data_IF_812276415406
#
_entry.id   IF_812276415406
#
_cell.length_a   1.000
_cell.length_b   1.000
_cell.length_c   1.000
_cell.angle_alpha   90.00
_cell.angle_beta   90.00
_cell.angle_gamma   90.00
#
_symmetry.space_group_name_H-M   'P 1'
#
loop_
_entity.id
_entity.type
_entity.pdbx_description
1 polymer ?
#
# COMPACT_ATOMS: atom_id res chain seq x y z
N UNK A 1 10.51 -19.17 1.50
CA UNK A 1 10.90 -18.54 1.02
C UNK A 1 11.24 -17.23 1.30
N UNK A 2 12.60 -16.74 1.03
CA UNK A 2 13.27 -15.75 1.70
C UNK A 2 12.71 -14.65 1.70
N UNK A 3 12.52 -13.63 2.94
CA UNK A 3 12.02 -12.41 2.99
C UNK A 3 12.82 -11.37 2.53
N UNK A 4 14.22 -11.59 2.28
CA UNK A 4 15.13 -10.28 1.43
C UNK A 4 14.45 -10.50 0.56
N UNK A 5 13.79 -11.31 -0.48
CA UNK A 5 13.95 -11.58 -1.75
C UNK A 5 11.93 -10.65 -2.23
N UNK A 6 11.52 -11.00 -1.09
CA UNK A 6 10.38 -10.18 -1.12
C UNK A 6 10.56 -8.99 -1.14
N UNK A 7 11.38 -8.47 -0.09
CA UNK A 7 11.24 -6.76 0.07
C UNK A 7 12.22 -6.12 -1.37
N UNK A 8 13.20 -7.33 -2.04
CA UNK A 8 13.32 -6.81 -3.62
C UNK A 8 12.15 -6.75 -4.49
N UNK A 9 11.41 -7.78 -4.65
CA UNK A 9 10.54 -7.46 -5.22
C UNK A 9 9.53 -6.41 -5.23
N UNK A 10 8.85 -5.86 -3.91
CA UNK A 10 8.50 -4.47 -3.94
C UNK A 10 9.05 -3.30 -4.11
N UNK A 11 10.44 -3.19 -4.07
CA UNK A 11 10.78 -2.16 -4.50
C UNK A 11 10.81 -2.63 -5.60
N UNK A 12 11.06 -3.14 -6.79
CA UNK A 12 11.15 -3.42 -8.08
C UNK A 12 10.09 -2.89 -8.41
N UNK A 13 8.63 -2.87 -7.75
CA UNK A 13 7.06 -2.57 -8.08
C UNK A 13 7.19 -1.78 -7.87
N UNK A 14 7.73 -0.66 -7.10
CA UNK A 14 7.90 0.41 -7.06
C UNK A 14 8.16 1.48 -8.27
N UNK A 15 9.18 0.76 -8.63
CA UNK A 15 10.47 1.43 -9.90
C UNK A 15 9.45 0.87 -10.85
N UNK A 16 8.93 -0.09 -11.00
CA UNK A 16 8.03 -0.75 -12.55
C UNK A 16 6.66 0.42 -12.28
N UNK A 17 6.03 0.64 -11.41
CA UNK A 17 5.19 1.81 -11.42
C UNK A 17 5.17 2.88 -12.06
N UNK A 18 6.49 3.38 -11.84
CA UNK A 18 6.69 5.01 -12.11
C UNK A 18 7.55 4.73 -13.55
N UNK A 19 7.93 3.93 -13.66
CA UNK A 19 8.24 3.26 -15.21
C UNK A 19 6.84 3.12 -15.93
N UNK A 20 5.99 2.52 -15.48
CA UNK A 20 4.92 1.91 -16.30
C UNK A 20 4.17 3.91 -16.72
N UNK A 21 4.19 4.52 -15.74
CA UNK A 21 3.69 5.60 -15.64
C UNK A 21 4.40 6.24 -16.97
N UNK A 22 5.46 6.68 -16.69
CA UNK A 22 6.68 7.13 -18.23
C UNK A 22 6.47 6.41 -19.49
N UNK A 23 6.14 5.43 -19.68
CA UNK A 23 5.82 4.67 -20.63
C UNK A 23 4.14 4.77 -21.39
N UNK A 24 3.62 5.04 -20.75
CA UNK A 24 2.01 5.38 -20.78
C UNK A 24 2.09 7.19 -20.75
N UNK A 25 2.78 7.55 -20.32
CA UNK A 25 2.76 9.30 -20.99
C UNK A 25 3.70 9.68 -22.28
N UNK A 26 4.53 8.47 -22.95
CA UNK A 26 5.13 8.42 -24.11
C UNK A 26 4.17 8.02 -25.14
N UNK A 27 3.43 6.76 -24.79
CA UNK A 27 2.60 6.56 -25.59
C UNK A 27 1.60 7.39 -25.97
N UNK A 28 1.18 8.14 -24.85
CA UNK A 28 -0.20 9.78 -24.99
C UNK A 28 0.10 10.40 -26.15
N UNK A 29 1.54 11.08 -26.02
CA UNK A 29 2.41 11.93 -26.55
C UNK A 29 2.66 11.51 -27.66
N UNK A 30 2.77 10.02 -28.31
CA UNK A 30 2.65 9.39 -29.57
C UNK A 30 1.41 9.98 -30.34
N UNK A 31 0.47 9.05 -29.65
CA UNK A 31 -1.11 9.05 -29.99
C UNK A 31 -1.71 10.70 -30.83
N UNK A 32 -0.80 11.90 -29.70
CA UNK A 32 -1.39 12.70 -29.75
C UNK A 32 -0.83 14.21 -30.79
N UNK A 33 0.45 13.62 -31.18
CA UNK A 33 1.47 13.95 -32.48
C UNK A 33 0.35 14.20 -33.16
N UNK A 34 0.29 13.26 -34.32
CA UNK A 34 -0.56 13.29 -35.25
C UNK A 34 -1.56 14.42 -35.35
N UNK A 35 -2.81 14.69 -34.23
CA UNK A 35 -3.83 15.76 -33.93
C UNK A 35 -3.23 16.84 -33.62
N UNK A 36 -1.44 16.94 -34.03
CA UNK A 36 -1.79 18.15 -33.33
C UNK A 36 -1.12 19.14 -34.45
N UNK A 37 -2.13 20.06 -35.04
CA UNK A 37 -1.80 21.09 -35.81
C UNK A 37 -1.69 22.51 -35.04
N UNK A 38 -0.76 23.16 -35.13
CA UNK A 38 -0.13 24.59 -34.54
C UNK A 38 -1.11 25.30 -35.73
N UNK A 39 -2.04 26.55 -35.10
CA UNK A 39 -3.11 27.47 -35.07
C UNK A 39 -2.26 28.43 -35.41
N UNK A 40 -2.15 29.03 -37.01
CA UNK A 40 -1.31 30.11 -37.10
C UNK A 40 -2.22 31.43 -36.63
N UNK A 41 -3.02 31.81 -35.57
CA UNK A 41 -3.41 33.37 -35.24
C UNK A 41 -2.59 32.86 -33.54
N UNK A 42 -1.51 34.43 -33.91
CA UNK A 42 -0.55 35.04 -32.96
C UNK A 42 -1.07 34.70 -31.41
N UNK A 43 -2.60 34.89 -31.13
CA UNK A 43 -2.82 34.89 -29.50
C UNK A 43 -3.20 33.37 -29.15
N UNK A 44 -3.85 32.71 -30.08
CA UNK A 44 -4.26 31.27 -30.09
C UNK A 44 -3.33 29.94 -30.20
N UNK A 45 -2.29 30.54 -30.60
CA UNK A 45 -0.73 29.65 -30.27
C UNK A 45 -0.74 29.17 -29.26
N UNK A 46 -0.33 29.94 -28.49
CA UNK A 46 0.09 30.04 -26.80
C UNK A 46 -0.93 29.35 -26.23
N UNK A 47 -2.09 29.84 -26.59
CA UNK A 47 -3.57 29.35 -25.60
C UNK A 47 -4.14 28.01 -25.85
N UNK A 48 -3.32 27.52 -27.01
CA UNK A 48 -3.64 26.24 -27.71
C UNK A 48 -3.10 25.58 -27.22
N UNK A 49 -1.31 25.91 -27.00
CA UNK A 49 -0.02 25.46 -26.46
C UNK A 49 -0.71 24.75 -24.70
N UNK A 50 -0.82 25.77 -24.04
CA UNK A 50 -0.91 25.94 -22.67
C UNK A 50 -2.37 24.94 -22.20
N UNK A 51 -3.09 25.17 -22.94
CA UNK A 51 -4.75 24.10 -22.88
C UNK A 51 -4.06 22.61 -23.09
N UNK A 52 -2.91 22.53 -24.25
CA UNK A 52 -2.37 21.47 -25.04
C UNK A 52 -1.88 20.68 -23.44
N UNK A 53 -1.20 21.18 -22.46
CA UNK A 53 -0.41 21.03 -21.37
C UNK A 53 -0.63 20.87 -20.21
N UNK A 54 -1.89 21.40 -20.07
CA UNK A 54 -2.88 21.61 -18.66
C UNK A 54 -3.79 20.68 -18.38
N UNK A 55 -4.26 20.57 -19.74
CA UNK A 55 -5.55 19.64 -19.87
C UNK A 55 -5.66 18.53 -19.58
N UNK A 56 -4.17 17.55 -20.14
CA UNK A 56 -3.93 16.29 -19.93
C UNK A 56 -3.02 16.22 -18.57
N UNK A 57 -2.57 17.04 -18.03
CA UNK A 57 -1.49 17.21 -16.77
C UNK A 57 -2.60 17.18 -15.66
N UNK A 58 -4.12 17.66 -16.00
CA UNK A 58 -4.86 17.75 -14.76
C UNK A 58 -5.35 16.79 -14.84
N UNK A 59 -5.60 15.98 -15.96
CA UNK A 59 -6.46 15.26 -16.21
C UNK A 59 -5.51 13.93 -15.49
N UNK A 60 -4.68 13.81 -15.53
CA UNK A 60 -3.26 12.74 -14.74
C UNK A 60 -3.23 13.01 -13.55
N UNK A 61 -3.35 14.18 -12.88
CA UNK A 61 -3.10 14.56 -11.57
C UNK A 61 -4.39 14.26 -11.13
N UNK A 62 -5.59 14.52 -11.47
CA UNK A 62 -6.87 14.14 -10.77
C UNK A 62 -7.11 12.75 -10.58
N UNK A 63 -6.86 11.99 -12.24
CA UNK A 63 -6.95 10.61 -11.84
C UNK A 63 -5.97 9.62 -10.94
N UNK A 64 -4.68 10.19 -10.75
CA UNK A 64 -3.58 9.72 -9.46
C UNK A 64 -4.44 10.23 -8.60
N UNK A 65 -4.93 11.33 -8.10
CA UNK A 65 -5.79 11.74 -6.95
C UNK A 65 -6.63 10.34 -7.02
N UNK A 66 -7.43 10.16 -7.51
CA UNK A 66 -8.75 9.22 -7.54
C UNK A 66 -8.13 8.00 -7.06
N UNK A 67 -7.03 7.62 -7.51
CA UNK A 67 -6.39 6.34 -7.37
C UNK A 67 -5.85 6.52 -5.70
N UNK A 68 -5.54 7.11 -5.29
CA UNK A 68 -4.97 7.75 -4.12
C UNK A 68 -6.37 7.81 -2.92
N UNK A 69 -7.33 8.31 -3.06
CA UNK A 69 -8.54 8.02 -2.20
C UNK A 69 -9.07 7.53 -2.24
N UNK A 70 -9.13 5.69 -3.02
CA UNK A 70 -9.98 4.69 -2.81
C UNK A 70 -8.93 3.97 -1.47
N UNK A 71 -7.41 4.16 -1.29
CA UNK A 71 -6.56 3.63 -0.17
C UNK A 71 -7.27 4.08 0.94
N UNK A 72 -7.58 5.94 1.30
CA UNK A 72 -7.75 6.29 2.25
C UNK A 72 -9.44 6.10 2.57
N UNK A 73 -9.95 5.95 1.56
CA UNK A 73 -11.76 5.53 2.18
C UNK A 73 -11.38 3.91 2.62
N UNK A 74 -11.02 3.68 2.18
CA UNK A 74 -10.93 1.84 2.79
C UNK A 74 -10.07 1.84 3.95
N UNK A 75 -9.10 2.42 4.25
CA UNK A 75 -8.35 2.81 5.95
C UNK A 75 -9.63 3.31 6.55
N UNK A 76 -10.22 4.17 6.47
CA UNK A 76 -11.29 4.81 6.89
C UNK A 76 -12.53 4.10 7.81
N UNK A 77 -12.50 3.02 6.84
CA UNK A 77 -13.60 2.16 6.73
C UNK A 77 -13.60 0.86 7.48
N UNK A 78 -12.04 0.84 7.64
CA UNK A 78 -11.29 -0.23 8.33
C UNK A 78 -11.46 0.22 10.26
N UNK A 79 -10.93 1.39 10.36
CA UNK A 79 -10.84 2.12 11.84
C UNK A 79 -11.72 2.05 12.56
N UNK A 80 -13.34 2.27 11.55
CA UNK A 80 -14.34 2.99 12.02
C UNK A 80 -14.97 1.37 12.59
N UNK A 81 -14.69 0.32 11.98
CA UNK A 81 -15.47 -1.38 12.39
C UNK A 81 -14.18 -1.45 13.58
N UNK A 82 -13.17 -1.41 13.48
CA UNK A 82 -12.38 -1.97 14.78
C UNK A 82 -12.27 -1.17 16.14
N UNK A 83 -13.08 -0.26 16.44
CA UNK A 83 -13.14 0.81 17.87
C UNK A 83 -14.31 0.75 18.52
N UNK A 84 -15.08 -0.94 18.31
CA UNK A 84 -16.21 -1.31 19.19
C UNK A 84 -15.19 -1.82 20.06
N UNK A 85 -14.93 -0.47 21.24
CA UNK A 85 -13.99 -1.41 22.58
C UNK A 85 -15.44 -1.63 23.24
N UNK A 86 -15.15 -3.09 23.37
CA UNK A 86 -16.68 -4.06 24.29
C UNK A 86 -16.36 -3.35 25.18
N UNK A 87 -17.63 -2.48 25.29
CA UNK A 87 -18.22 -2.01 26.65
C UNK A 87 -17.35 -2.23 28.22
N UNK A 88 -16.57 -1.00 28.53
CA UNK A 88 -16.77 -0.55 30.26
C UNK A 88 -18.42 -0.19 30.25
N UNK A 89 -18.70 -1.20 30.94
CA UNK A 89 -20.02 -0.80 31.86
C UNK A 89 -19.40 -0.04 32.65
N UNK A 90 -20.26 1.24 32.86
CA UNK A 90 -19.93 2.40 33.76
C UNK A 90 -20.79 1.70 34.89
N UNK A 91 -20.44 0.71 35.68
CA UNK A 91 -20.95 0.19 36.88
C UNK A 91 -20.18 0.38 38.03
N UNK A 92 -19.26 1.25 37.89
CA UNK A 92 -18.53 1.41 38.84
C UNK A 92 -19.08 2.62 40.16
N UNK A 93 -19.74 1.76 41.03
CA UNK A 93 -20.37 2.36 42.23
C UNK A 93 -19.81 2.96 43.18
N UNK A 94 -19.33 4.59 42.91
CA UNK A 94 -18.53 5.22 43.87
C UNK A 94 -19.67 5.25 45.19
N UNK A 95 -19.71 4.43 46.21
CA UNK A 95 -19.64 4.19 47.80
C UNK A 95 -18.30 3.68 48.56
N UNK A 96 -17.89 4.63 49.36
CA UNK A 96 -17.85 4.83 50.63
C UNK A 96 -16.16 5.23 50.83
N UNK A 97 -16.42 6.28 51.78
CA UNK A 97 -15.34 6.28 52.96
C UNK A 97 -14.38 7.34 52.88
N UNK A 98 -15.05 8.87 53.88
CA UNK A 98 -13.91 9.99 54.07
C UNK A 98 -13.37 9.03 55.14
N UNK A 99 -11.91 9.55 55.49
CA UNK A 99 -11.29 10.31 56.13
C UNK A 99 -9.64 10.20 55.90
N UNK A 100 -9.37 11.25 55.90
CA UNK A 100 -8.30 12.09 57.08
C UNK A 100 -7.36 13.40 56.15
N UNK A 101 -7.42 14.48 56.49
CA UNK A 101 -6.61 15.70 56.17
C UNK A 101 -5.36 15.28 56.48
N UNK A 102 -4.18 15.23 55.91
CA UNK A 102 -2.97 15.20 56.24
C UNK A 102 -2.38 16.79 55.62
N UNK A 103 -1.68 17.95 56.77
CA UNK A 103 -1.65 19.25 55.94
C UNK A 103 -0.15 18.71 55.73
N UNK A 104 0.95 19.71 55.37
CA UNK A 104 2.31 20.08 55.12
C UNK A 104 3.00 19.59 54.02
N UNK A 105 3.22 20.25 52.55
CA UNK A 105 4.35 20.06 51.93
C UNK A 105 4.22 20.81 51.01
N UNK A 106 4.98 21.59 51.32
CA UNK A 106 5.14 23.05 50.49
C UNK A 106 5.64 23.02 48.73
N UNK A 107 5.57 23.64 47.65
CA UNK A 107 6.51 24.14 47.02
C UNK A 107 6.86 23.04 46.01
N UNK A 108 6.28 23.60 44.61
CA UNK A 108 6.39 24.68 43.68
C UNK A 108 5.54 24.32 42.13
N UNK A 109 4.35 25.52 42.30
CA UNK A 109 3.57 25.72 41.15
C UNK A 109 4.14 26.10 39.90
N UNK A 110 4.96 25.34 39.02
CA UNK A 110 5.33 25.55 37.85
C UNK A 110 4.27 24.63 36.73
N UNK A 111 2.91 25.37 37.45
CA UNK A 111 1.87 24.86 36.23
C UNK A 111 1.95 25.94 35.02
N UNK A 112 3.47 25.73 34.51
CA UNK A 112 3.60 26.37 33.07
C UNK A 112 2.91 25.59 32.08
N UNK A 113 2.01 26.08 31.69
CA UNK A 113 1.62 26.33 29.90
C UNK A 113 2.16 25.33 28.69
N UNK A 114 1.37 23.82 29.49
CA UNK A 114 1.79 22.88 28.71
C UNK A 114 0.47 22.91 27.39
N UNK A 115 -0.39 23.38 27.24
CA UNK A 115 -1.93 23.26 26.74
C UNK A 115 -1.47 24.18 25.28
N UNK A 116 -0.37 24.65 25.04
CA UNK A 116 -0.25 24.93 23.41
C UNK A 116 1.13 24.10 23.06
N UNK A 117 1.36 23.37 23.24
CA UNK A 117 2.39 22.62 22.73
C UNK A 117 1.80 21.35 21.76
N UNK A 118 0.73 21.32 22.10
CA UNK A 118 -0.10 20.08 21.19
C UNK A 118 -0.70 20.65 20.08
N UNK A 119 -0.63 22.13 19.54
CA UNK A 119 -1.52 22.45 19.05
C UNK A 119 -0.60 22.55 17.17
N UNK A 120 0.90 22.65 17.29
CA UNK A 120 1.57 22.59 16.54
C UNK A 120 1.95 21.42 15.79
N UNK A 121 2.08 20.32 16.43
CA UNK A 121 1.85 19.13 15.81
C UNK A 121 1.27 18.58 15.12
N UNK A 122 -0.16 18.62 15.27
CA UNK A 122 -1.09 18.27 14.71
C UNK A 122 -1.21 18.58 13.09
N UNK A 123 -0.77 20.35 13.35
CA UNK A 123 -0.80 20.76 11.78
C UNK A 123 0.80 20.42 11.26
N UNK A 124 1.53 19.66 11.54
CA UNK A 124 2.57 19.67 10.78
C UNK A 124 2.42 17.95 10.09
N UNK A 125 1.53 17.23 10.70
CA UNK A 125 1.42 15.79 9.97
C UNK A 125 0.49 15.58 9.24
N UNK A 126 -0.66 16.25 9.61
CA UNK A 126 -1.49 16.81 8.01
C UNK A 126 -1.04 17.63 7.52
N UNK A 127 -0.06 18.25 7.04
CA UNK A 127 0.82 18.89 6.30
C UNK A 127 1.48 18.38 5.11
N UNK A 128 2.50 16.95 6.36
CA UNK A 128 3.13 16.03 5.56
C UNK A 128 2.33 14.88 4.66
N UNK A 129 1.36 14.38 4.91
CA UNK A 129 0.61 13.51 4.53
C UNK A 129 -0.33 14.47 3.10
N UNK A 130 -0.77 15.28 3.17
CA UNK A 130 -0.73 16.37 2.33
C UNK A 130 -0.09 16.25 0.96
N UNK A 131 1.24 17.10 1.39
CA UNK A 131 2.29 17.36 0.67
C UNK A 131 3.13 15.90 -0.15
N UNK A 132 3.41 14.92 0.40
CA UNK A 132 3.49 13.56 0.11
C UNK A 132 2.07 13.22 -0.90
N UNK A 133 1.22 13.15 -0.92
CA UNK A 133 0.18 12.85 -1.89
C UNK A 133 0.33 13.88 -2.85
N UNK A 134 -0.26 15.44 -2.47
CA UNK A 134 -0.18 16.16 -3.75
C UNK A 134 1.75 16.13 -4.43
N UNK A 135 2.77 15.77 -4.15
CA UNK A 135 3.99 15.60 -4.72
C UNK A 135 3.97 14.35 -5.44
N UNK A 136 3.16 13.53 -5.11
CA UNK A 136 3.02 12.07 -6.27
C UNK A 136 1.84 12.74 -7.80
N UNK A 137 1.29 13.45 -6.94
CA UNK A 137 0.47 14.06 -8.05
C UNK A 137 0.92 15.10 -9.06
N UNK A 138 1.70 16.07 -8.40
CA UNK A 138 2.40 16.38 -9.15
C UNK A 138 3.53 16.33 -9.92
N UNK A 139 4.38 14.83 -9.84
CA UNK A 139 5.50 14.55 -10.44
C UNK A 139 4.99 13.76 -11.91
N UNK A 140 3.66 13.50 -11.75
CA UNK A 140 3.54 13.00 -13.34
C UNK A 140 3.10 14.14 -13.83
N UNK A 141 2.01 15.30 -13.62
CA UNK A 141 2.18 16.46 -14.34
C UNK A 141 3.59 16.95 -14.98
N UNK A 142 4.39 17.13 -14.11
CA UNK A 142 5.80 17.65 -13.85
C UNK A 142 6.52 16.90 -15.38
N UNK A 143 6.09 15.31 -14.89
CA UNK A 143 6.71 14.57 -16.25
C UNK A 143 6.09 14.24 -17.71
N UNK A 144 4.80 15.07 -17.64
CA UNK A 144 3.98 15.37 -19.23
C UNK A 144 5.17 16.86 -19.58
N UNK A 145 4.75 17.60 -18.51
CA UNK A 145 5.19 19.01 -19.06
C UNK A 145 6.69 18.55 -19.52
N UNK A 146 7.34 18.16 -19.32
CA UNK A 146 8.99 18.00 -19.04
C UNK A 146 9.00 17.07 -20.75
N UNK A 147 8.63 15.96 -20.51
CA UNK A 147 8.65 15.52 -22.46
C UNK A 147 7.87 16.17 -23.60
N UNK A 148 6.99 16.64 -23.13
CA UNK A 148 6.47 18.05 -24.66
C UNK A 148 7.76 19.22 -24.70
N UNK A 149 8.16 19.25 -23.32
CA UNK A 149 9.61 20.22 -23.69
C UNK A 149 10.99 19.73 -24.19
N UNK A 150 10.99 18.88 -24.52
CA UNK A 150 11.82 17.29 -24.76
C UNK A 150 11.78 17.47 -26.40
N UNK A 151 10.41 17.26 -26.51
CA UNK A 151 9.99 16.89 -27.95
C UNK A 151 9.91 18.37 -28.61
N UNK A 152 9.93 19.34 -27.83
CA UNK A 152 10.53 21.14 -28.45
C UNK A 152 9.17 21.29 -29.61
N UNK A 153 8.81 20.64 -30.61
CA UNK A 153 7.29 20.88 -31.68
C UNK A 153 6.18 22.38 -30.29
N UNK A 154 5.77 21.69 -29.61
CA UNK A 154 5.22 22.39 -29.01
C UNK A 154 5.61 23.98 -28.42
N UNK A 155 6.12 24.27 -27.91
CA UNK A 155 7.67 25.61 -27.44
C UNK A 155 7.79 26.12 -28.85
N UNK A 156 7.94 25.82 -29.71
CA UNK A 156 8.69 26.18 -31.26
C UNK A 156 7.13 26.89 -31.63
N UNK A 157 5.91 26.10 -31.42
CA UNK A 157 5.11 26.64 -32.11
C UNK A 157 4.72 27.78 -31.32
N UNK A 158 4.17 27.50 -29.55
CA UNK A 158 4.00 28.83 -28.69
C UNK A 158 5.05 30.02 -29.34
N UNK A 159 6.25 30.28 -29.43
CA UNK A 159 7.13 30.86 -29.83
C UNK A 159 7.22 31.59 -31.86
N UNK A 160 6.92 31.03 -32.29
CA UNK A 160 6.48 31.08 -33.62
C UNK A 160 5.45 31.77 -34.06
N UNK A 161 5.62 33.43 -34.20
CA UNK A 161 4.76 34.42 -33.75
C UNK A 161 4.55 34.89 -35.67
N UNK A 162 5.46 34.13 -36.65
CA UNK A 162 4.92 34.59 -37.70
C UNK A 162 4.89 33.33 -39.07
N UNK A 163 3.25 33.48 -38.90
CA UNK A 163 2.70 32.31 -39.84
C UNK A 163 2.83 33.59 -40.87
N UNK A 164 3.08 32.73 -42.08
CA UNK A 164 2.52 33.46 -43.50
C UNK A 164 1.60 32.01 -43.92
N UNK A 165 0.69 32.76 -44.37
CA UNK A 165 -0.67 32.14 -44.56
C UNK A 165 -0.49 30.79 -45.90
N UNK A 166 0.81 30.37 -46.17
CA UNK A 166 1.64 29.52 -47.39
C UNK A 166 1.84 28.30 -46.61
N UNK A 167 2.41 27.88 -45.19
CA UNK A 167 2.87 27.25 -44.77
C UNK A 167 1.49 26.09 -44.28
N UNK A 168 1.18 25.44 -45.53
CA UNK A 168 0.35 24.26 -44.85
C UNK A 168 1.52 23.00 -44.70
N UNK A 169 2.37 23.03 -45.33
CA UNK A 169 3.88 22.37 -44.04
C UNK A 169 4.74 23.13 -44.43
N UNK A 170 4.96 22.57 -42.84
CA UNK A 170 6.26 23.38 -42.45
C UNK A 170 7.00 22.51 -42.71
N UNK A 171 8.27 23.17 -44.03
CA UNK A 171 9.31 21.79 -44.55
C UNK A 171 10.18 22.31 -43.11
N UNK A 172 10.73 20.85 -42.80
CA UNK A 172 11.97 20.58 -42.00
C UNK A 172 13.08 21.57 -41.46
N UNK A 173 13.03 21.78 -42.98
CA UNK A 173 14.46 22.82 -43.60
C UNK A 173 14.75 24.47 -43.22
N UNK A 174 13.60 24.46 -42.78
CA UNK A 174 13.90 26.25 -42.38
C UNK A 174 15.22 26.21 -41.38
N UNK A 175 16.32 26.55 -41.36
CA UNK A 175 17.13 26.83 -40.45
C UNK A 175 16.54 27.50 -38.86
N UNK A 176 15.37 28.73 -39.18
CA UNK A 176 15.11 29.36 -38.11
C UNK A 176 14.16 28.50 -37.29
N UNK A 177 13.73 27.57 -37.49
CA UNK A 177 12.73 26.62 -37.13
C UNK A 177 13.73 25.52 -36.10
N UNK A 178 14.46 25.22 -36.65
CA UNK A 178 15.84 24.40 -36.04
C UNK A 178 16.51 24.74 -34.96
N UNK A 179 16.69 25.89 -35.31
CA UNK A 179 17.10 26.81 -34.06
C UNK A 179 16.37 26.95 -32.65
N UNK A 180 14.98 27.02 -32.96
CA UNK A 180 13.87 27.49 -31.80
C UNK A 180 13.38 25.93 -31.11
N UNK A 181 13.67 24.93 -32.03
CA UNK A 181 13.98 23.36 -31.66
C UNK A 181 14.90 22.92 -30.37
N UNK A 182 15.70 23.28 -30.96
CA UNK A 182 17.34 23.44 -30.27
C UNK A 182 16.70 24.21 -28.79
N UNK A 183 16.82 24.55 -28.56
CA UNK A 183 16.52 25.83 -27.49
C UNK A 183 15.12 24.80 -26.85
N UNK A 184 14.31 24.96 -27.51
CA UNK A 184 12.98 24.25 -26.50
C UNK A 184 14.16 22.89 -25.92
N UNK A 185 15.00 22.08 -26.50
CA UNK A 185 15.44 20.54 -25.89
C UNK A 185 16.31 21.46 -25.02
N UNK A 186 17.00 22.12 -24.91
CA UNK A 186 17.66 22.57 -23.98
C UNK A 186 16.98 23.09 -22.93
N UNK A 187 16.29 24.21 -22.74
CA UNK A 187 15.09 24.31 -21.68
C UNK A 187 14.90 23.29 -21.33
N UNK A 188 14.19 21.96 -21.88
CA UNK A 188 13.59 20.90 -21.40
C UNK A 188 14.57 20.00 -20.55
N UNK A 189 15.44 19.81 -21.21
CA UNK A 189 16.86 19.29 -20.35
C UNK A 189 17.52 20.09 -18.97
N UNK A 190 16.95 21.50 -18.72
CA UNK A 190 17.37 22.45 -17.93
C UNK A 190 16.26 22.25 -16.85
N UNK A 191 14.88 21.83 -17.43
CA UNK A 191 13.73 21.69 -16.46
C UNK A 191 14.36 20.45 -15.48
N UNK A 192 14.97 19.17 -16.52
CA UNK A 192 14.67 18.20 -15.68
C UNK A 192 15.84 18.19 -14.97
N UNK A 193 17.02 18.74 -14.96
CA UNK A 193 18.23 18.67 -13.96
C UNK A 193 17.65 19.74 -12.89
N UNK A 194 17.02 20.98 -13.12
CA UNK A 194 16.11 21.51 -11.43
C UNK A 194 15.41 20.48 -10.96
N UNK A 195 14.57 20.01 -11.72
CA UNK A 195 13.62 18.92 -11.35
C UNK A 195 14.31 17.64 -10.02
N UNK A 196 15.13 17.47 -10.70
CA UNK A 196 16.10 16.33 -10.18
C UNK A 196 16.95 16.39 -9.02
N UNK A 197 17.82 18.08 -9.11
CA UNK A 197 18.11 18.79 -8.12
C UNK A 197 17.53 18.77 -6.69
N UNK A 198 15.93 19.55 -7.16
CA UNK A 198 15.17 19.56 -6.34
C UNK A 198 14.31 18.19 -5.28
N UNK A 199 14.47 17.57 -6.44
CA UNK A 199 13.85 16.17 -5.50
C UNK A 199 15.01 15.57 -4.43
N UNK A 200 16.61 16.25 -5.03
CA UNK A 200 17.26 14.97 -4.05
C UNK A 200 17.51 16.25 -3.07
N UNK A 201 17.78 17.58 -3.20
CA UNK A 201 17.74 18.50 -1.74
C UNK A 201 16.42 18.23 -1.36
N UNK A 202 15.67 17.67 -1.57
CA UNK A 202 13.73 17.58 -0.67
C UNK A 202 14.01 16.00 -0.24
N UNK A 203 14.83 14.91 -0.59
CA UNK A 203 14.72 13.39 -0.16
C UNK A 203 16.20 13.80 1.07
N UNK A 204 17.53 14.64 0.76
CA UNK A 204 18.32 14.90 1.50
C UNK A 204 17.85 15.55 3.23
N UNK A 205 16.65 16.81 2.99
CA UNK A 205 16.19 17.33 4.24
C UNK A 205 14.58 16.23 4.55
N UNK A 206 14.54 15.31 4.58
CA UNK A 206 13.82 14.85 4.50
C UNK A 206 14.35 13.34 5.52
N UNK A 207 15.66 13.38 4.79
CA UNK A 207 16.60 12.47 5.72
C UNK A 207 17.21 12.70 6.77
N UNK A 208 17.49 14.48 7.09
CA UNK A 208 18.36 14.86 7.87
C UNK A 208 16.92 15.03 9.08
N UNK A 209 16.07 15.16 8.67
CA UNK A 209 14.85 15.71 9.76
C UNK A 209 14.20 14.63 10.88
N UNK A 210 14.65 13.23 10.27
CA UNK A 210 13.86 11.93 10.94
C UNK A 210 15.08 11.38 11.61
N UNK A 211 14.63 11.19 13.18
CA UNK A 211 15.80 10.80 13.99
C UNK A 211 15.46 8.99 14.28
N UNK A 212 16.87 8.71 14.04
CA UNK A 212 17.23 7.02 13.36
C UNK A 212 15.97 6.07 14.06
N UNK A 213 15.81 6.40 15.77
CA UNK A 213 14.70 5.50 16.41
C UNK A 213 13.29 5.60 15.86
N UNK A 214 13.02 7.26 15.66
CA UNK A 214 11.62 7.00 15.04
C UNK A 214 11.49 5.87 13.63
N UNK A 215 12.50 5.99 12.77
CA UNK A 215 12.94 5.71 11.14
C UNK A 215 12.47 3.93 11.94
N UNK A 216 13.41 3.05 12.69
CA UNK A 216 13.17 2.00 13.16
C UNK A 216 11.81 1.77 13.74
N UNK A 217 11.09 2.73 14.79
CA UNK A 217 9.70 2.77 14.96
C UNK A 217 8.42 2.34 13.24
N UNK A 218 8.91 3.42 12.47
CA UNK A 218 7.86 3.34 11.48
C UNK A 218 8.02 2.09 10.91
N UNK A 219 9.20 1.52 11.03
CA UNK A 219 9.17 0.16 9.20
C UNK A 219 9.15 -0.66 10.59
N UNK A 220 8.73 -0.83 11.64
CA UNK A 220 8.28 -1.96 12.50
C UNK A 220 6.64 -2.07 12.39
N UNK A 221 5.73 -0.50 12.58
CA UNK A 221 4.81 -0.60 12.03
C UNK A 221 4.40 -0.77 10.70
N UNK A 222 4.55 -0.30 9.66
CA UNK A 222 4.24 -0.82 8.53
C UNK A 222 4.61 -2.26 8.23
N UNK A 223 5.92 -3.27 8.66
CA UNK A 223 5.68 -4.33 8.69
C UNK A 223 4.78 -4.86 9.21
N UNK A 224 3.81 -4.59 10.86
CA UNK A 224 2.76 -5.22 11.47
C UNK A 224 1.52 -5.26 10.82
N UNK A 225 1.50 -4.01 9.90
CA UNK A 225 0.39 -3.76 9.25
C UNK A 225 0.28 -4.33 8.07
N UNK A 226 1.15 -4.34 7.09
CA UNK A 226 1.42 -5.59 6.29
C UNK A 226 1.25 -6.95 6.46
N UNK A 227 1.63 -7.18 7.91
CA UNK A 227 1.25 -9.01 8.27
C UNK A 227 -0.01 -8.70 8.38
N UNK A 228 -0.44 -8.19 9.00
CA UNK A 228 -1.93 -7.84 10.06
C UNK A 228 -2.86 -7.95 8.57
N UNK A 229 -2.37 -7.60 7.36
CA UNK A 229 -3.57 -7.85 6.48
C UNK A 229 -3.71 -8.91 6.03
N UNK A 230 -1.99 -9.63 5.37
CA UNK A 230 -2.28 -10.63 5.15
C UNK A 230 -2.73 -12.12 5.94
N UNK A 231 -2.69 -11.85 7.09
CA UNK A 231 -3.44 -12.87 7.95
C UNK A 231 -4.92 -12.51 7.85
N UNK A 232 -5.43 -11.25 7.95
CA UNK A 232 -6.86 -11.12 7.58
C UNK A 232 -7.32 -11.65 6.17
N UNK A 233 -6.58 -11.16 5.11
CA UNK A 233 -7.72 -11.69 3.57
C UNK A 233 -7.12 -13.49 4.09
N UNK A 234 -6.00 -14.43 4.63
CA UNK A 234 -5.99 -15.63 4.74
C UNK A 234 -6.97 -16.18 5.26
N UNK A 235 -7.21 -15.47 6.48
CA UNK A 235 -8.87 -15.62 7.56
C UNK A 235 -9.71 -15.46 6.51
N UNK A 236 -9.92 -14.50 5.98
CA UNK A 236 -11.36 -14.21 5.45
C UNK A 236 -11.15 -15.29 3.95
N UNK A 237 -10.72 -15.68 3.36
CA UNK A 237 -10.59 -16.91 2.18
C UNK A 237 -10.74 -17.87 2.96
N UNK A 238 -10.07 -18.52 4.03
CA UNK A 238 -10.29 -19.87 4.55
C UNK A 238 -11.95 -19.71 5.22
N UNK A 239 -12.62 -18.80 5.76
CA UNK A 239 -13.58 -18.56 6.59
C UNK A 239 -14.57 -19.07 5.54
N UNK A 240 -14.86 -17.94 3.93
CA UNK A 240 -15.35 -18.53 3.25
C UNK A 240 -15.31 -19.90 2.21
N UNK A 241 -14.20 -20.04 2.40
CA UNK A 241 -14.14 -21.79 2.06
C UNK A 241 -15.19 -22.92 2.80
N UNK A 242 -14.86 -22.47 3.97
CA UNK A 242 -15.65 -23.48 5.30
C UNK A 242 -17.12 -23.24 4.81
N UNK A 243 -17.88 -21.96 5.09
CA UNK A 243 -19.01 -21.47 4.70
C UNK A 243 -19.38 -22.10 3.50
N UNK A 244 -18.68 -22.04 2.35
CA UNK A 244 -19.45 -22.48 1.12
C UNK A 244 -18.99 -24.40 1.26
N UNK A 245 -18.24 -24.97 1.79
CA UNK A 245 -18.27 -26.42 1.96
C UNK A 245 -19.73 -26.77 2.61
N UNK A 246 -19.68 -26.07 4.02
CA UNK A 246 -20.89 -26.33 4.57
C UNK A 246 -22.23 -26.12 3.74
N UNK A 247 -22.87 -24.83 3.40
CA UNK A 247 -23.74 -24.79 2.29
C UNK A 247 -24.16 -26.05 1.12
N UNK A 248 -22.84 -26.49 0.55
CA UNK A 248 -22.84 -27.91 -0.31
C UNK A 248 -22.88 -29.14 0.47
N UNK A 249 -22.61 -29.49 1.58
CA UNK A 249 -22.93 -30.41 2.59
C UNK A 249 -24.43 -30.48 2.62
N UNK A 250 -25.21 -29.16 2.87
CA UNK A 250 -26.58 -28.86 3.50
C UNK A 250 -27.73 -29.22 1.86
N UNK A 251 -27.06 -28.73 0.81
CA UNK A 251 -27.46 -29.19 -0.48
C UNK A 251 -27.50 -30.21 -0.78
N UNK A 252 -26.12 -31.17 -0.76
CA UNK A 252 -26.16 -32.72 -1.02
C UNK A 252 -27.38 -33.30 -0.13
N UNK A 253 -27.06 -33.00 1.17
CA UNK A 253 -28.11 -33.75 2.14
C UNK A 253 -29.73 -33.85 1.87
N UNK A 254 -30.39 -32.29 1.28
CA UNK A 254 -31.11 -32.16 1.06
C UNK A 254 -31.83 -33.35 -0.50
N UNK A 255 -30.66 -33.42 -1.35
CA UNK A 255 -31.15 -34.22 -2.69
C UNK A 255 -31.15 -35.39 -2.48
N UNK A 256 -30.68 -36.27 -1.21
CA UNK A 256 -30.78 -37.71 -0.94
C UNK A 256 -32.27 -38.11 -0.18
N UNK A 257 -32.47 -37.21 0.49
CA UNK A 257 -33.36 -37.43 1.56
C UNK A 257 -35.02 -38.16 1.12
N UNK A 258 -35.08 -38.23 -0.48
CA UNK A 258 -36.59 -38.21 -1.41
C UNK A 258 -36.27 -40.10 -1.66
N UNK A 259 -35.20 -40.21 -1.50
CA UNK A 259 -35.13 -41.97 -2.38
C UNK A 259 -34.56 -43.05 -1.53
N UNK A 260 -34.97 -43.21 -0.51
CA UNK A 260 -34.77 -44.50 -0.05
C UNK A 260 -35.71 -45.09 0.63
N UNK A 261 -36.89 -45.12 0.42
CA UNK A 261 -37.71 -45.75 1.63
C UNK A 261 -37.34 -47.59 1.14
N UNK A 262 -36.91 -48.38 2.66
CA UNK A 262 -36.52 -49.49 2.32
C UNK A 262 -37.58 -50.83 2.17
N UNK A 263 -37.99 -51.09 0.98
CA UNK A 263 -39.10 -52.08 0.91
C UNK A 263 -38.35 -53.18 1.46
N UNK A 264 -39.17 -53.78 2.77
CA UNK A 264 -38.90 -54.77 3.24
C UNK A 264 -38.63 -56.37 2.54
N UNK A 265 -38.11 -56.39 2.45
CA UNK A 265 -37.80 -57.96 1.22
C UNK A 265 -36.45 -58.72 0.72
N UNK A 266 -36.13 -59.65 1.30
CA UNK A 266 -35.28 -60.25 0.60
C UNK A 266 -33.37 -60.02 1.06
N UNK A 267 -33.33 -60.80 2.55
CA UNK A 267 -32.05 -61.24 3.04
C UNK A 267 -31.64 -62.37 1.77
N UNK A 268 -31.02 -61.91 1.00
CA UNK A 268 -30.15 -63.00 0.54
C UNK A 268 -28.65 -62.87 1.06
N UNK A 269 -28.05 -63.62 1.81
CA UNK A 269 -26.49 -64.10 2.03
C UNK A 269 -25.58 -64.02 0.70
N UNK A 270 -24.89 -62.56 0.51
CA UNK A 270 -23.48 -62.92 -0.38
C UNK A 270 -22.39 -62.62 0.96
N UNK A 271 -22.12 -63.39 0.87
CA UNK A 271 -20.54 -63.23 1.54
C UNK A 271 -19.76 -63.27 0.57
N UNK A 272 -18.81 -61.74 0.64
CA UNK A 272 -17.46 -61.56 0.02
C UNK A 272 -16.50 -61.07 1.14
N UNK A 273 -15.67 -62.05 0.42
CA UNK A 273 -13.96 -61.70 1.50
C UNK A 273 -13.25 -60.43 1.13
N UNK A 274 -13.22 -59.96 2.72
CA UNK A 274 -11.72 -59.29 2.37
C UNK A 274 -10.54 -58.57 1.72
N UNK A 275 -10.05 -57.63 1.89
CA UNK A 275 -9.02 -57.42 1.69
C UNK A 275 -9.20 -55.87 0.86
N UNK A 276 -8.60 -54.97 1.71
CA UNK A 276 -7.35 -54.09 1.09
C UNK A 276 -7.08 -52.96 2.67
N UNK A 277 -5.94 -53.42 3.24
CA UNK A 277 -5.32 -52.79 4.80
C UNK A 277 -4.22 -51.33 2.85
N UNK A 278 -4.89 -50.77 3.04
CA UNK A 278 -3.82 -49.75 2.89
C UNK A 278 -2.88 -48.62 3.42
N UNK A 279 -1.97 -49.16 3.84
CA UNK A 279 -0.86 -48.38 5.31
C UNK A 279 -0.42 -47.28 4.11
N UNK A 280 -0.42 -46.09 4.66
CA UNK A 280 0.58 -44.95 4.76
C UNK A 280 1.35 -44.81 4.94
N UNK A 281 2.66 -45.56 4.36
CA UNK A 281 3.92 -45.08 5.33
C UNK A 281 4.68 -43.76 5.16
N UNK A 282 4.17 -43.41 6.15
CA UNK A 282 5.69 -41.89 6.33
C UNK A 282 6.90 -42.52 6.16
N UNK A 283 7.39 -42.20 5.31
CA UNK A 283 9.03 -42.30 4.89
C UNK A 283 9.71 -40.93 5.96
N UNK A 284 10.40 -41.35 6.82
CA UNK A 284 11.34 -40.52 7.69
C UNK A 284 12.82 -40.55 5.99
N UNK A 285 13.05 -39.18 5.64
CA UNK A 285 13.95 -38.87 5.29
C UNK A 285 14.89 -38.25 6.18
N UNK A 286 15.96 -38.68 6.46
CA UNK A 286 17.17 -38.40 7.11
C UNK A 286 18.23 -38.60 6.36
N UNK A 287 19.41 -37.11 6.56
CA UNK A 287 20.18 -37.09 6.36
C UNK A 287 20.61 -35.61 7.12
N UNK A 288 21.52 -35.58 7.53
CA UNK A 288 23.50 -35.62 7.30
C UNK A 288 23.52 -34.58 6.44
N UNK A 289 24.10 -33.97 7.21
CA UNK A 289 25.52 -33.39 7.89
C UNK A 289 26.41 -33.01 7.19
N UNK A 290 27.28 -31.77 7.42
CA UNK A 290 28.14 -31.36 7.45
C UNK A 290 28.79 -29.98 8.08
N UNK A 291 29.71 -30.34 8.57
CA UNK A 291 30.22 -29.56 9.67
C UNK A 291 31.00 -28.23 8.86
N UNK A 292 30.99 -27.20 9.06
CA UNK A 292 31.98 -26.36 9.13
C UNK A 292 31.84 -25.12 10.03
N UNK A 293 32.73 -24.99 10.87
CA UNK A 293 33.86 -24.21 12.17
C UNK A 293 33.65 -23.15 11.15
N UNK A 294 33.52 -21.64 12.05
CA UNK A 294 33.66 -20.64 12.88
C UNK A 294 33.24 -19.34 13.37
N UNK A 295 33.80 -18.98 14.33
CA UNK A 295 33.78 -17.08 14.89
C UNK A 295 32.51 -17.22 15.35
N UNK A 296 32.49 -16.77 16.16
CA UNK A 296 32.10 -15.33 17.38
C UNK A 296 32.60 -14.34 17.36
N UNK A 297 32.25 -13.01 17.99
CA UNK A 297 32.17 -12.59 19.59
C UNK A 297 30.82 -12.40 19.61
N UNK A 298 31.23 -12.43 21.35
CA UNK A 298 30.20 -12.43 22.54
C UNK A 298 29.52 -10.68 22.68
N UNK A 299 28.59 -10.19 23.11
CA UNK A 299 28.38 -10.36 24.09
C UNK A 299 26.96 -10.26 24.54
N UNK A 300 26.16 -10.55 25.23
CA UNK A 300 25.04 -9.67 26.19
C UNK A 300 23.16 -9.62 26.38
N UNK A 301 23.19 -11.66 26.04
CA UNK A 301 22.06 -11.82 26.46
C UNK A 301 21.02 -11.76 27.91
N UNK A 302 20.47 -10.91 28.06
CA UNK A 302 19.82 -11.02 29.66
C UNK A 302 18.39 -12.08 29.05
N UNK A 303 18.51 -13.12 29.55
CA UNK A 303 17.41 -14.42 29.61
C UNK A 303 16.53 -13.94 30.28
N UNK A 304 14.95 -13.49 29.65
CA UNK A 304 13.67 -13.21 30.33
C UNK A 304 13.12 -14.90 29.98
N UNK A 305 12.72 -15.66 30.55
CA UNK A 305 12.08 -16.77 30.36
C UNK A 305 10.51 -16.69 30.25
N UNK A 306 9.61 -17.16 29.27
CA UNK A 306 8.83 -17.01 29.13
C UNK A 306 8.30 -18.48 28.69
N UNK A 307 7.75 -19.52 29.52
CA UNK A 307 7.03 -20.68 29.42
C UNK A 307 5.90 -20.43 28.72
N UNK A 308 5.08 -20.67 27.89
CA UNK A 308 3.78 -21.19 26.95
C UNK A 308 2.94 -22.18 27.57
N UNK A 309 2.29 -21.65 28.29
CA UNK A 309 0.98 -22.70 29.48
C UNK A 309 -0.24 -22.62 27.82
N UNK A 310 0.03 -24.41 27.28
CA UNK A 310 -0.32 -24.85 26.54
C UNK A 310 -1.94 -25.23 27.29
N UNK A 311 -3.38 -24.90 27.33
CA UNK A 311 -4.49 -25.52 27.67
C UNK A 311 -5.06 -26.57 26.90
N UNK A 312 -5.49 -27.31 27.79
CA UNK A 312 -5.68 -29.10 27.42
C UNK A 312 -7.31 -28.10 26.13
N UNK A 313 -7.06 -28.93 25.06
CA UNK A 313 -8.60 -28.92 23.89
C UNK A 313 -9.72 -29.60 24.74
N UNK A 314 -10.59 -29.26 25.27
CA UNK A 314 -11.96 -30.00 25.37
C UNK A 314 -13.23 -29.76 24.40
N UNK A 315 -13.55 -30.94 23.86
CA UNK A 315 -14.12 -30.28 23.12
C UNK A 315 -15.57 -30.49 23.03
N UNK A 316 -15.80 -29.31 23.50
CA UNK A 316 -17.25 -28.86 23.81
C UNK A 316 -17.77 -27.60 23.31
N UNK A 317 -17.99 -27.03 22.21
CA UNK A 317 -18.28 -25.64 21.61
C UNK A 317 -19.47 -25.51 21.71
N UNK A 318 -20.63 -24.67 22.40
CA UNK A 318 -21.80 -24.02 22.47
C UNK A 318 -21.30 -23.47 21.29
N UNK A 319 -23.35 -22.92 20.57
CA UNK A 319 -23.58 -22.11 19.46
C UNK A 319 -23.70 -20.79 20.38
N UNK A 320 -22.43 -19.93 20.31
CA UNK A 320 -22.07 -18.54 20.87
C UNK A 320 -20.70 -18.39 20.82
N UNK A 321 -19.84 -19.12 21.03
CA UNK A 321 -18.78 -18.63 21.03
C UNK A 321 -18.08 -18.10 20.13
N UNK A 322 -17.32 -16.58 20.38
CA UNK A 322 -16.58 -16.21 19.22
C UNK A 322 -15.26 -16.76 18.97
N UNK A 323 -14.97 -17.65 17.93
CA UNK A 323 -14.17 -18.19 17.56
C UNK A 323 -12.45 -17.19 17.40
N UNK A 324 -11.88 -16.75 18.31
CA UNK A 324 -10.54 -16.15 18.55
C UNK A 324 -9.69 -17.03 17.41
N UNK A 325 -9.12 -16.81 16.06
CA UNK A 325 -8.52 -16.82 14.95
C UNK A 325 -7.09 -16.43 15.57
N UNK A 326 -6.55 -17.32 16.23
CA UNK A 326 -5.10 -17.32 16.45
C UNK A 326 -4.02 -17.11 15.33
N UNK A 327 -3.73 -16.50 14.91
CA UNK A 327 -2.37 -16.39 13.60
C UNK A 327 -1.38 -16.76 13.96
N UNK A 328 -1.21 -18.20 13.78
CA UNK A 328 0.06 -18.66 14.38
C UNK A 328 1.48 -17.93 13.60
N UNK A 329 2.05 -16.80 14.88
CA UNK A 329 3.01 -16.21 13.81
C UNK A 329 4.32 -17.16 13.90
N UNK A 330 4.29 -17.78 13.45
CA UNK A 330 5.66 -18.60 12.79
C UNK A 330 6.90 -17.63 12.15
N UNK A 331 7.47 -16.94 13.05
CA UNK A 331 8.75 -15.80 12.89
C UNK A 331 9.92 -16.48 13.35
N UNK A 332 10.40 -17.35 12.12
CA UNK A 332 11.90 -17.57 12.49
C UNK A 332 12.85 -15.79 12.39
N UNK A 333 13.00 -15.99 13.35
CA UNK A 333 14.31 -14.76 13.37
C UNK A 333 15.39 -15.36 12.90
#
# INVERSE_FOLDING_TARGET
MNWSFLNQITKAFALFQNITVVILLQLTEMLLEPVFTCPCEKHWGLAFVILYFTVPAFAFAAFAFSLHQDKIFLKKIWDSNGSDDGGTNPTGNSNNGDTNPSPNGNTDSTAGNSGNRCRNYCCEILSQSCWRTLGMSLYTAVCWGVILLIDGKYLACAMYTKCNDTMTNVEENDPEIQDKMVISKVIGLVAVFIFVLGYFIYLVVECQCETPDQRYKKIRTRMLEENMEECAIKGAETWAKERAAEEVGKALKSKHGDEEQPRAGDEEKLSVTDGSKSQTKSSMYRGGGSQEEDADPEEGRGSESWEPLIPPMTSDAEPGQKRKFKCDRKTKI
#
